data_IF_748783340386
#
_entry.id   IF_748783340386
#
_cell.length_a   1.000
_cell.length_b   1.000
_cell.length_c   1.000
_cell.angle_alpha   90.00
_cell.angle_beta   90.00
_cell.angle_gamma   90.00
#
_symmetry.space_group_name_H-M   'P 1'
#
loop_
_entity.id
_entity.type
_entity.pdbx_description
1 polymer ?
#
# COMPACT_ATOMS: atom_id res chain seq x y z
N UNK A 1 5.09 7.11 55.24
CA UNK A 1 4.86 8.36 54.91
C UNK A 1 4.98 8.26 53.30
N UNK A 2 3.95 8.32 52.58
CA UNK A 2 3.74 8.32 51.17
C UNK A 2 4.55 9.68 50.47
N UNK A 3 4.76 9.04 48.40
CA UNK A 3 4.92 9.97 47.51
C UNK A 3 6.56 10.29 47.76
N UNK A 4 7.24 10.02 46.40
CA UNK A 4 6.30 10.26 45.19
C UNK A 4 7.03 9.36 43.76
N UNK A 5 5.98 8.98 43.51
CA UNK A 5 6.36 8.17 42.17
C UNK A 5 6.80 9.11 40.82
N UNK A 6 8.66 9.22 40.26
CA UNK A 6 8.55 10.22 39.58
C UNK A 6 8.52 9.19 38.26
N UNK A 7 7.32 8.61 37.54
CA UNK A 7 7.34 8.43 36.61
C UNK A 7 7.46 9.12 35.48
N UNK A 8 8.86 9.59 34.69
CA UNK A 8 9.53 10.29 33.41
C UNK A 8 8.82 9.35 32.36
N UNK A 9 7.56 9.77 32.42
CA UNK A 9 6.33 9.20 30.85
C UNK A 9 7.35 10.03 29.51
N UNK A 10 7.98 9.13 28.90
CA UNK A 10 8.78 9.69 27.87
C UNK A 10 7.55 9.90 26.53
N UNK A 11 7.27 11.10 26.21
CA UNK A 11 6.74 11.57 25.27
C UNK A 11 7.48 11.07 24.56
N UNK A 12 7.27 9.82 23.61
CA UNK A 12 7.82 9.63 21.96
C UNK A 12 7.14 10.65 21.05
N UNK A 13 7.06 11.62 20.30
CA UNK A 13 6.54 12.36 19.47
C UNK A 13 6.26 10.70 18.26
N UNK A 14 5.27 10.70 18.39
CA UNK A 14 5.06 9.26 16.52
C UNK A 14 5.11 9.86 15.40
N UNK A 15 6.06 10.33 14.93
CA UNK A 15 6.40 10.42 14.12
C UNK A 15 5.62 9.68 13.29
N UNK A 16 4.51 10.35 12.73
CA UNK A 16 3.84 9.74 11.29
C UNK A 16 4.95 9.01 10.33
N UNK A 17 5.07 8.00 10.09
CA UNK A 17 5.64 7.15 8.75
C UNK A 17 4.04 7.38 8.17
N UNK A 18 4.05 7.82 7.35
CA UNK A 18 2.74 7.78 5.74
C UNK A 18 2.97 6.79 5.48
N UNK A 19 2.37 5.40 6.43
CA UNK A 19 2.40 4.30 5.46
C UNK A 19 0.80 4.55 4.65
N UNK A 20 1.45 5.23 3.05
CA UNK A 20 0.68 5.15 2.03
C UNK A 20 0.63 3.42 1.53
N UNK A 21 -0.51 3.18 2.42
CA UNK A 21 -0.81 1.60 2.44
C UNK A 21 -1.02 1.72 1.24
N UNK A 22 0.12 0.19 0.34
CA UNK A 22 0.62 0.29 -1.05
C UNK A 22 -1.23 -0.33 -1.71
N UNK A 23 -1.75 0.63 -2.18
CA UNK A 23 -2.74 0.13 -2.61
C UNK A 23 -2.40 -0.45 -4.03
N UNK A 24 -2.94 -1.37 -4.51
CA UNK A 24 -2.79 -2.13 -5.68
C UNK A 24 -3.94 -2.25 -6.02
N UNK A 25 -3.84 -2.78 -7.33
CA UNK A 25 -5.74 -3.05 -8.01
C UNK A 25 -4.96 -4.47 -8.58
N UNK A 26 -5.89 -5.44 -8.80
CA UNK A 26 -5.68 -6.79 -9.12
C UNK A 26 -5.91 -6.49 -10.62
N UNK A 27 -5.63 -7.57 -11.58
CA UNK A 27 -5.42 -7.71 -12.90
C UNK A 27 -5.74 -9.04 -13.00
N UNK A 28 -6.74 -9.04 -14.46
CA UNK A 28 -7.66 -10.16 -14.70
C UNK A 28 -6.73 -11.10 -15.36
N UNK A 29 -6.71 -12.23 -15.42
CA UNK A 29 -6.61 -13.34 -16.32
C UNK A 29 -6.82 -12.46 -17.93
N UNK A 30 -5.38 -12.72 -18.40
CA UNK A 30 -4.87 -12.44 -19.70
C UNK A 30 -4.02 -10.88 -19.64
N UNK A 31 -3.69 -10.57 -18.20
CA UNK A 31 -3.19 -9.35 -18.22
C UNK A 31 -1.90 -10.02 -17.90
N UNK A 32 -0.61 -8.82 -18.91
CA UNK A 32 0.82 -8.89 -18.40
C UNK A 32 1.30 -9.77 -17.09
N UNK A 33 0.66 -8.79 -16.34
CA UNK A 33 0.64 -9.21 -14.63
C UNK A 33 -0.48 -9.58 -13.68
N UNK A 34 -0.54 -9.98 -13.10
CA UNK A 34 -1.34 -10.06 -11.20
C UNK A 34 -1.96 -8.62 -10.72
N UNK A 35 -0.98 -7.77 -10.31
CA UNK A 35 -1.48 -6.66 -9.24
C UNK A 35 -0.33 -5.70 -9.93
N UNK A 36 -1.03 -4.47 -9.60
CA UNK A 36 -0.44 -3.04 -10.16
C UNK A 36 0.27 -2.16 -8.71
N UNK A 37 0.93 -1.44 -8.90
CA UNK A 37 0.50 -0.80 -7.68
C UNK A 37 0.30 0.57 -8.12
N UNK A 38 -0.77 1.47 -7.39
CA UNK A 38 -1.29 2.97 -7.69
C UNK A 38 -0.10 3.54 -7.22
N UNK A 39 0.93 3.55 -6.59
CA UNK A 39 2.26 4.62 -5.83
C UNK A 39 1.28 5.86 -4.92
N UNK A 40 0.12 5.35 -4.22
CA UNK A 40 -1.05 6.03 -3.54
C UNK A 40 -2.37 6.27 -3.28
N UNK A 41 -2.98 6.97 -4.00
CA UNK A 41 -4.28 6.73 -3.57
C UNK A 41 -5.34 5.99 -5.06
N UNK A 42 -5.93 5.47 -5.28
CA UNK A 42 -7.23 5.25 -6.08
C UNK A 42 -7.39 6.04 -6.77
N UNK A 43 -6.64 6.67 -7.94
CA UNK A 43 -7.06 7.37 -9.11
C UNK A 43 -7.64 7.19 -10.00
N UNK A 44 -8.22 7.74 -10.67
CA UNK A 44 -8.33 7.72 -12.11
C UNK A 44 -6.83 7.30 -13.16
N UNK A 45 -6.13 7.84 -12.93
CA UNK A 45 -4.69 8.33 -13.75
C UNK A 45 -3.70 7.36 -13.27
N UNK A 46 -3.83 6.82 -11.80
CA UNK A 46 -3.29 5.44 -11.44
C UNK A 46 -3.53 4.21 -12.06
N UNK A 47 -4.96 4.30 -12.23
CA UNK A 47 -5.68 3.16 -12.78
C UNK A 47 -5.22 2.80 -14.29
N UNK A 48 -5.17 4.13 -15.09
CA UNK A 48 -4.61 4.29 -16.57
C UNK A 48 -3.58 3.85 -16.69
N UNK A 49 -2.29 4.09 -15.26
CA UNK A 49 -1.18 4.31 -15.46
C UNK A 49 -0.51 2.08 -15.57
N UNK A 50 -1.78 1.44 -14.64
CA UNK A 50 -1.55 0.18 -14.50
C UNK A 50 -2.39 -0.58 -15.60
N UNK A 51 -3.37 0.22 -16.19
CA UNK A 51 -3.81 -0.36 -17.60
C UNK A 51 -2.90 -0.29 -19.04
N UNK A 52 -2.27 0.80 -18.61
CA UNK A 52 -0.98 1.10 -19.53
C UNK A 52 0.11 0.41 -20.18
N UNK A 53 0.04 -0.17 -18.90
CA UNK A 53 1.31 -1.67 -18.54
C UNK A 53 0.92 -3.00 -19.02
N UNK A 54 -0.83 -3.33 -19.54
CA UNK A 54 -1.22 -4.34 -19.55
C UNK A 54 -1.76 -5.08 -18.35
N UNK A 55 -2.45 -4.22 -17.88
CA UNK A 55 -3.25 -4.76 -16.51
C UNK A 55 -4.94 -4.24 -16.82
N UNK A 56 -5.31 -5.35 -16.88
CA UNK A 56 -6.83 -5.05 -17.21
C UNK A 56 -7.62 -5.17 -15.49
N UNK A 57 -7.86 -4.15 -15.00
CA UNK A 57 -8.01 -4.07 -13.88
C UNK A 57 -9.30 -4.77 -13.35
N UNK A 58 -9.27 -5.49 -12.33
CA UNK A 58 -11.03 -5.95 -11.57
C UNK A 58 -11.01 -5.57 -10.49
N UNK A 59 -10.66 -5.39 -9.96
CA UNK A 59 -10.56 -4.38 -8.64
C UNK A 59 -9.88 -3.44 -7.80
N UNK A 60 -9.19 -3.01 -6.47
CA UNK A 60 -8.25 -2.73 -5.94
C UNK A 60 -8.24 -3.67 -4.41
N UNK A 61 -6.98 -3.62 -4.11
CA UNK A 61 -6.68 -4.35 -2.78
C UNK A 61 -5.30 -4.13 -2.28
N UNK A 62 -4.99 -4.63 -1.52
CA UNK A 62 -3.69 -4.84 -0.34
C UNK A 62 -2.30 -5.27 -1.75
N UNK A 63 -1.42 -4.55 -1.84
CA UNK A 63 -0.38 -5.42 -2.43
C UNK A 63 -0.06 -6.73 -2.06
N UNK A 64 0.32 -7.36 -2.98
CA UNK A 64 0.91 -8.80 -2.24
C UNK A 64 2.61 -8.80 -1.74
N UNK A 65 2.51 -9.28 -0.89
CA UNK A 65 4.54 -9.01 -0.62
C UNK A 65 4.51 -10.30 -1.21
N UNK A 66 4.28 -11.85 -1.69
CA UNK A 66 4.22 -12.84 -1.87
C UNK A 66 5.41 -12.57 -3.47
N UNK A 67 6.33 -13.72 -3.33
CA UNK A 67 7.39 -13.60 -4.50
C UNK A 67 6.40 -14.23 -5.46
N UNK A 68 5.67 -15.00 -5.77
CA UNK A 68 5.10 -15.44 -7.24
C UNK A 68 4.35 -14.87 -7.61
N UNK A 69 4.03 -13.50 -6.86
CA UNK A 69 2.55 -12.67 -7.90
C UNK A 69 3.42 -11.65 -8.82
N UNK A 70 3.60 -11.54 -9.84
CA UNK A 70 3.71 -11.18 -11.06
C UNK A 70 3.46 -9.50 -10.41
N UNK A 71 4.07 -8.48 -9.97
CA UNK A 71 3.59 -6.57 -9.91
C UNK A 71 4.06 -6.21 -11.58
N UNK A 72 3.44 -5.67 -12.39
CA UNK A 72 3.24 -4.54 -13.21
C UNK A 72 4.80 -3.81 -13.21
N UNK A 73 5.56 -3.39 -14.30
CA UNK A 73 6.68 -2.76 -13.91
C UNK A 73 6.56 -2.28 -15.26
#
# INVERSE_FOLDING_TARGET
MKKLILICMLLVPAVGTTIYANKCVNCASGSSCQQCRLGGKDTFDARKRCEKMGCKITGTGSCSTAANVKVCG
#
